data_IF_464969535219
#
_entry.id   IF_464969535219
#
_cell.length_a   1.000
_cell.length_b   1.000
_cell.length_c   1.000
_cell.angle_alpha   90.00
_cell.angle_beta   90.00
_cell.angle_gamma   90.00
#
_symmetry.space_group_name_H-M   'P 1'
#
loop_
_entity.id
_entity.type
_entity.pdbx_description
1 polymer ?
#
# COMPACT_ATOMS: atom_id res chain seq x y z
N UNK A 1 -1.97 -7.58 -28.09
CA UNK A 1 -3.91 -6.61 -27.65
C UNK A 1 -3.52 -6.02 -26.27
N UNK A 2 -2.99 -4.66 -26.18
CA UNK A 2 -2.35 -4.30 -24.94
C UNK A 2 -3.85 -3.43 -24.09
N UNK A 3 -3.55 -3.10 -22.97
CA UNK A 3 -4.43 -2.48 -22.21
C UNK A 3 -3.93 -1.39 -22.10
N UNK A 4 -4.66 0.24 -21.90
CA UNK A 4 -3.79 1.33 -22.11
C UNK A 4 -4.13 1.31 -20.30
N UNK A 5 -3.81 2.48 -19.68
CA UNK A 5 -4.07 2.84 -18.27
C UNK A 5 -3.87 4.52 -18.40
N UNK A 6 -5.12 5.48 -18.18
CA UNK A 6 -5.22 6.77 -18.24
C UNK A 6 -4.86 6.82 -16.55
N UNK A 7 -3.92 7.62 -16.44
CA UNK A 7 -3.72 7.69 -14.84
C UNK A 7 -3.18 9.36 -14.89
N UNK A 8 -4.14 10.37 -13.65
CA UNK A 8 -3.05 11.30 -13.28
C UNK A 8 -2.09 10.91 -12.14
N UNK A 9 -0.87 10.89 -12.12
CA UNK A 9 0.14 11.72 -11.65
C UNK A 9 0.20 13.08 -11.33
N UNK A 10 0.57 13.47 -10.53
CA UNK A 10 1.19 14.91 -10.55
C UNK A 10 2.10 14.93 -10.92
N UNK A 11 2.49 15.40 -12.02
CA UNK A 11 3.65 15.88 -12.30
C UNK A 11 4.18 16.96 -10.99
N UNK A 12 5.19 16.04 -10.28
CA UNK A 12 5.42 16.73 -9.15
C UNK A 12 6.51 17.99 -9.91
N UNK A 13 5.91 19.64 -9.67
CA UNK A 13 6.23 20.79 -9.71
C UNK A 13 7.55 20.76 -8.63
N UNK A 14 8.40 21.07 -9.04
CA UNK A 14 9.78 21.40 -9.17
C UNK A 14 9.66 22.16 -7.53
N UNK A 15 8.25 22.64 -7.24
CA UNK A 15 7.89 23.57 -6.00
C UNK A 15 7.30 22.70 -5.09
N UNK A 16 6.71 21.55 -5.06
CA UNK A 16 6.15 20.58 -4.32
C UNK A 16 6.46 19.30 -4.00
N UNK A 17 7.94 19.58 -3.45
CA UNK A 17 8.87 18.46 -2.46
C UNK A 17 7.99 18.27 -1.31
N UNK A 18 7.40 19.35 -0.88
CA UNK A 18 6.69 18.83 0.56
C UNK A 18 5.55 18.28 0.92
N UNK A 19 4.45 18.42 -0.23
CA UNK A 19 3.46 17.63 -0.22
C UNK A 19 3.09 16.44 -0.86
N UNK A 20 2.71 15.10 -0.73
CA UNK A 20 2.19 13.94 -1.75
C UNK A 20 0.72 14.16 -2.02
N UNK A 21 0.79 13.91 -2.93
CA UNK A 21 -0.58 14.22 -3.87
C UNK A 21 -1.03 12.93 -4.69
N UNK A 22 -0.63 11.18 -3.84
CA UNK A 22 -0.63 10.32 -4.07
C UNK A 22 -2.68 10.07 -3.98
N UNK A 23 -3.53 10.02 -4.53
CA UNK A 23 -4.29 9.17 -4.48
C UNK A 23 -5.37 9.95 -4.60
N UNK A 24 -5.13 11.52 -4.69
CA UNK A 24 -5.99 12.31 -4.66
C UNK A 24 -6.75 12.74 -5.95
N UNK A 25 -6.05 12.68 -7.23
CA UNK A 25 -7.15 12.47 -8.00
C UNK A 25 -6.76 11.35 -8.68
N UNK A 26 -8.33 11.18 -9.68
CA UNK A 26 -8.34 10.00 -10.74
C UNK A 26 -7.49 9.47 -11.53
N UNK A 27 -7.25 7.75 -11.34
CA UNK A 27 -6.48 7.02 -12.37
C UNK A 27 -7.88 6.11 -12.49
N UNK A 28 -7.96 5.95 -14.17
CA UNK A 28 -8.62 5.37 -14.90
C UNK A 28 -8.00 4.32 -16.05
N UNK A 29 -8.12 3.33 -15.17
CA UNK A 29 -8.01 1.92 -16.39
C UNK A 29 -9.12 1.56 -17.39
N UNK A 30 -8.96 1.80 -18.66
CA UNK A 30 -9.37 1.43 -19.97
C UNK A 30 -9.24 0.40 -20.70
N UNK A 31 -9.80 -1.02 -20.94
CA UNK A 31 -9.66 -1.91 -22.01
C UNK A 31 -9.45 -1.22 -23.61
N UNK A 32 -8.04 -1.81 -23.78
CA UNK A 32 -8.17 -1.68 -25.52
C UNK A 32 -9.17 -2.17 -26.28
N UNK A 33 -9.79 -0.72 -27.31
CA UNK A 33 -11.03 -1.00 -28.31
C UNK A 33 -10.50 -1.38 -29.77
N UNK A 34 -10.66 -2.27 -30.32
CA UNK A 34 -10.44 -2.28 -31.62
C UNK A 34 -11.07 -1.58 -32.35
N UNK A 35 -12.06 -0.53 -32.60
CA UNK A 35 -12.51 0.45 -33.20
C UNK A 35 -11.48 1.89 -32.93
N UNK A 36 -11.02 2.28 -33.49
CA UNK A 36 -10.15 3.52 -32.88
C UNK A 36 -10.87 4.63 -33.04
N UNK A 37 -12.14 4.73 -33.16
CA UNK A 37 -13.19 5.96 -32.80
C UNK A 37 -13.83 5.74 -31.49
N UNK A 38 -14.19 4.40 -31.31
CA UNK A 38 -14.84 4.27 -30.01
C UNK A 38 -13.38 4.17 -29.19
N UNK A 39 -12.31 3.83 -29.26
CA UNK A 39 -10.50 3.56 -28.40
C UNK A 39 -10.39 5.27 -28.13
N UNK A 40 -10.78 6.20 -29.23
CA UNK A 40 -10.39 7.44 -29.03
C UNK A 40 -10.99 8.14 -28.51
N UNK A 41 -12.33 7.85 -28.54
CA UNK A 41 -13.42 8.49 -27.39
C UNK A 41 -13.09 8.03 -26.12
N UNK A 42 -12.97 7.25 -25.62
CA UNK A 42 -12.76 6.60 -24.46
C UNK A 42 -11.83 6.79 -23.93
N UNK A 43 -10.41 6.98 -24.84
CA UNK A 43 -9.04 7.70 -24.29
C UNK A 43 -9.64 9.32 -23.79
N UNK A 44 -10.47 9.72 -24.63
CA UNK A 44 -10.55 11.44 -24.41
C UNK A 44 -11.29 11.69 -23.80
N UNK A 45 -12.23 11.06 -23.10
CA UNK A 45 -13.43 11.15 -22.38
C UNK A 45 -12.46 10.63 -21.15
N UNK A 46 -11.97 9.75 -20.59
CA UNK A 46 -10.62 9.18 -19.26
C UNK A 46 -9.71 10.69 -19.02
N UNK A 47 -9.41 11.15 -20.00
CA UNK A 47 -8.35 12.40 -19.69
C UNK A 47 -9.46 13.52 -19.47
N UNK A 48 -10.36 13.75 -20.00
CA UNK A 48 -11.31 14.71 -19.26
C UNK A 48 -11.60 14.69 -17.53
N UNK A 49 -12.22 13.53 -17.66
CA UNK A 49 -12.50 12.57 -16.33
C UNK A 49 -11.16 13.14 -14.90
N UNK A 50 -10.00 12.62 -16.07
CA UNK A 50 -8.81 13.38 -14.71
C UNK A 50 -8.25 14.24 -14.71
N UNK A 51 -8.58 15.98 -15.78
CA UNK A 51 -9.05 16.69 -15.33
C UNK A 51 -10.20 17.31 -14.69
N UNK A 52 -10.87 16.78 -14.78
CA UNK A 52 -12.38 17.08 -13.82
C UNK A 52 -12.02 16.74 -12.71
N UNK A 53 -11.07 15.51 -12.13
CA UNK A 53 -11.07 15.26 -10.62
C UNK A 53 -10.15 16.47 -10.06
N UNK A 54 -9.64 17.14 -10.50
CA UNK A 54 -9.11 18.77 -9.35
C UNK A 54 -10.38 19.09 -8.95
N UNK A 55 -11.51 19.09 -9.26
CA UNK A 55 -12.75 19.40 -8.75
C UNK A 55 -13.71 18.86 -8.17
N UNK A 56 -13.32 17.46 -7.84
CA UNK A 56 -14.35 16.75 -7.45
C UNK A 56 -13.64 17.05 -5.85
N UNK A 57 -14.59 16.31 -4.65
CA UNK A 57 -14.89 17.07 -3.09
C UNK A 57 -13.19 16.17 -2.53
N UNK A 58 -13.00 15.16 -2.96
CA UNK A 58 -11.90 14.74 -2.40
C UNK A 58 -10.57 15.64 -2.53
N UNK A 59 -10.35 16.31 -3.50
CA UNK A 59 -9.15 16.76 -3.54
C UNK A 59 -9.63 18.16 -3.55
N UNK A 60 -11.01 19.18 -3.84
CA UNK A 60 -10.86 20.05 -2.84
C UNK A 60 -10.90 20.39 -1.32
N UNK A 61 -10.96 19.13 -0.59
CA UNK A 61 -10.63 19.04 1.04
C UNK A 61 -9.49 19.37 0.85
N UNK A 62 -8.78 18.36 0.30
CA UNK A 62 -7.25 18.07 0.40
C UNK A 62 -6.73 19.47 0.47
N UNK A 63 -7.13 20.36 -0.28
CA UNK A 63 -6.30 21.54 -1.26
C UNK A 63 -6.68 22.82 -0.28
N UNK A 64 -8.10 22.35 0.53
CA UNK A 64 -8.26 23.52 1.62
C UNK A 64 -7.62 23.18 3.01
N UNK A 65 -7.20 21.80 3.10
CA UNK A 65 -6.22 21.26 4.27
C UNK A 65 -5.13 22.24 4.01
N UNK A 66 -4.58 22.17 3.01
CA UNK A 66 -3.14 22.63 2.54
C UNK A 66 -2.99 24.18 2.08
N UNK A 67 -1.80 25.18 2.17
CA UNK A 67 -1.89 25.89 1.51
C UNK A 67 -2.03 26.38 -0.25
N UNK A 68 -2.60 25.27 -0.27
CA UNK A 68 -2.67 25.51 -2.23
C UNK A 68 -3.59 25.93 -3.02
N UNK A 69 -3.72 26.72 -3.82
CA UNK A 69 -4.97 27.28 -4.51
C UNK A 69 -5.44 26.69 -5.76
N UNK A 70 -6.50 26.15 -5.57
CA UNK A 70 -7.19 25.35 -6.70
C UNK A 70 -6.78 26.14 -8.38
N UNK A 71 -6.92 27.56 -8.08
CA UNK A 71 -6.57 28.07 -9.62
C UNK A 71 -5.25 28.25 -9.99
N UNK A 72 -4.16 27.72 -8.83
CA UNK A 72 -2.76 27.89 -9.67
C UNK A 72 -2.59 26.24 -9.93
N UNK A 73 -3.32 24.92 -9.37
CA UNK A 73 -2.99 23.95 -10.00
C UNK A 73 -2.88 23.52 -11.50
N UNK A 74 -1.70 23.10 -12.08
CA UNK A 74 -1.18 22.54 -13.11
C UNK A 74 -0.89 20.87 -13.18
N UNK A 75 -2.01 20.33 -14.06
CA UNK A 75 -2.37 18.97 -14.18
C UNK A 75 -1.54 18.37 -15.24
N UNK A 76 -0.89 17.25 -15.32
CA UNK A 76 -0.03 16.70 -16.38
C UNK A 76 -0.90 14.90 -16.29
N UNK A 77 -1.20 14.63 -17.40
CA UNK A 77 -1.49 13.30 -17.50
C UNK A 77 -0.75 12.36 -17.83
N UNK A 78 -0.20 11.11 -17.83
CA UNK A 78 0.54 9.99 -17.85
C UNK A 78 -0.76 9.25 -18.18
N UNK A 79 -0.16 8.52 -19.73
CA UNK A 79 -0.55 7.77 -20.44
C UNK A 79 0.15 6.17 -20.37
N UNK A 80 -0.12 5.32 -19.40
CA UNK A 80 0.51 3.63 -19.27
C UNK A 80 -0.33 2.70 -19.59
N UNK A 81 0.63 1.89 -20.43
CA UNK A 81 0.21 0.16 -20.96
C UNK A 81 -0.21 -0.25 -19.29
N UNK A 82 -1.26 -0.98 -19.12
CA UNK A 82 -1.63 -1.87 -17.84
C UNK A 82 -1.05 -2.88 -18.53
N UNK A 83 -0.40 -2.79 -17.19
CA UNK A 83 0.56 -4.61 -17.09
C UNK A 83 -0.28 -5.37 -16.78
N UNK A 84 -0.29 -7.12 -17.49
CA UNK A 84 -1.51 -8.26 -17.00
C UNK A 84 -0.90 -9.06 -17.87
N UNK A 85 -1.93 -10.20 -17.73
CA UNK A 85 -1.92 -11.48 -18.41
C UNK A 85 -3.80 -11.09 -18.75
N UNK A 86 -4.27 -11.69 -19.87
CA UNK A 86 -5.50 -11.96 -20.46
C UNK A 86 -6.00 -13.34 -20.19
N UNK A 87 -7.26 -13.46 -18.99
CA UNK A 87 -7.86 -14.72 -18.96
C UNK A 87 -9.25 -14.59 -19.30
N UNK A 88 -9.39 -15.53 -20.49
CA UNK A 88 -10.85 -14.94 -21.21
C UNK A 88 -11.23 -13.81 -20.94
N UNK A 89 -12.17 -13.19 -20.36
CA UNK A 89 -12.43 -11.69 -20.67
C UNK A 89 -11.90 -10.80 -19.62
N UNK A 90 -10.76 -11.07 -18.46
CA UNK A 90 -10.42 -10.08 -17.25
C UNK A 90 -8.72 -10.31 -17.85
N UNK A 91 -8.24 -9.35 -17.32
CA UNK A 91 -6.50 -8.75 -17.54
C UNK A 91 -6.12 -8.24 -16.51
N UNK A 92 -5.38 -9.05 -15.80
CA UNK A 92 -4.63 -8.33 -14.46
C UNK A 92 -3.45 -9.54 -14.72
N UNK A 93 -2.32 -8.39 -13.60
CA UNK A 93 -1.01 -9.71 -13.40
C UNK A 93 -0.83 -10.25 -12.79
N UNK A 94 0.15 -11.09 -12.26
CA UNK A 94 -0.09 -11.94 -11.43
C UNK A 94 0.25 -11.55 -9.93
N UNK A 95 0.89 -10.50 -9.90
CA UNK A 95 1.10 -10.06 -8.73
C UNK A 95 1.76 -8.11 -9.12
N UNK A 96 0.70 -7.03 -8.06
CA UNK A 96 1.53 -6.20 -8.04
C UNK A 96 1.80 -5.15 -6.72
N UNK A 97 2.93 -4.57 -6.55
CA UNK A 97 3.19 -4.14 -5.42
C UNK A 97 3.81 -2.69 -5.17
N UNK A 98 3.40 -2.50 -3.89
CA UNK A 98 4.02 -1.17 -3.31
C UNK A 98 5.62 -1.78 -2.28
N UNK A 99 6.76 -0.80 -3.00
CA UNK A 99 7.78 -0.96 -2.01
C UNK A 99 8.13 0.30 -1.61
N UNK A 100 8.42 0.60 -0.59
CA UNK A 100 9.14 1.69 0.32
C UNK A 100 11.26 1.34 0.47
N UNK A 101 11.87 2.39 0.09
CA UNK A 101 13.06 1.68 0.69
C UNK A 101 13.33 2.48 2.27
N UNK A 102 12.12 2.79 3.45
CA UNK A 102 12.31 2.74 4.55
C UNK A 102 11.05 2.65 4.69
N UNK A 103 11.28 1.37 6.07
CA UNK A 103 10.39 0.52 6.63
C UNK A 103 10.37 1.24 7.92
N UNK A 104 9.02 2.04 8.51
CA UNK A 104 8.59 2.55 9.55
C UNK A 104 8.47 1.96 10.70
N UNK A 105 8.12 0.76 10.19
CA UNK A 105 7.80 -0.11 11.49
C UNK A 105 8.81 -2.04 11.15
N UNK A 106 9.76 -1.51 11.56
CA UNK A 106 10.59 -2.63 11.40
C UNK A 106 10.31 -4.03 12.40
N UNK A 107 10.10 -5.17 12.13
CA UNK A 107 9.64 -6.43 12.92
C UNK A 107 10.41 -7.31 13.25
N UNK A 108 10.92 -7.61 14.19
CA UNK A 108 11.72 -8.59 14.68
C UNK A 108 13.58 -8.17 14.08
N UNK A 109 14.27 -9.14 13.62
CA UNK A 109 15.81 -8.77 12.52
C UNK A 109 15.72 -7.72 12.06
N UNK A 110 14.43 -7.09 10.76
CA UNK A 110 14.20 -6.01 10.50
C UNK A 110 15.23 -4.74 10.91
N UNK A 111 15.52 -3.98 9.83
CA UNK A 111 15.91 -2.82 9.80
C UNK A 111 15.21 -1.64 9.06
N UNK A 112 15.02 -0.26 9.22
CA UNK A 112 14.58 0.53 8.71
C UNK A 112 15.10 0.58 7.45
N UNK A 113 16.21 0.84 7.55
CA UNK A 113 16.65 0.75 5.80
C UNK A 113 16.75 -0.23 5.08
N UNK A 114 16.40 -1.15 5.35
CA UNK A 114 16.15 -2.42 4.90
C UNK A 114 15.07 -2.83 4.00
N UNK A 115 13.80 -1.59 4.31
CA UNK A 115 12.45 -1.30 3.32
C UNK A 115 11.40 -1.82 3.45
N UNK A 116 10.41 -2.05 3.38
CA UNK A 116 9.19 -2.69 3.37
C UNK A 116 8.41 -3.05 1.99
N UNK A 117 7.79 -4.00 1.62
CA UNK A 117 6.51 -4.17 0.86
C UNK A 117 5.60 -4.83 1.00
N UNK A 118 4.53 -4.16 0.54
CA UNK A 118 3.17 -4.77 0.21
C UNK A 118 2.62 -5.45 -0.83
N UNK A 119 2.27 -6.35 -1.19
CA UNK A 119 2.57 -7.64 -2.05
C UNK A 119 0.69 -7.86 -2.44
N UNK A 120 0.23 -8.23 -3.51
CA UNK A 120 -1.00 -8.13 -3.83
C UNK A 120 -1.50 -9.03 -4.88
N UNK A 121 -2.07 -10.00 -5.01
CA UNK A 121 -2.79 -10.69 -6.59
C UNK A 121 -3.55 -9.07 -7.40
N UNK A 122 -3.56 -9.40 -8.65
CA UNK A 122 -3.95 -8.30 -9.56
C UNK A 122 -3.64 -6.65 -9.57
N UNK A 123 -4.34 -6.09 -10.10
CA UNK A 123 -3.96 -5.19 -10.20
C UNK A 123 -3.60 -4.26 -9.04
N UNK A 124 -2.43 -3.22 -8.99
CA UNK A 124 -2.29 -2.67 -8.01
C UNK A 124 -2.68 -1.52 -7.08
N UNK A 125 -4.52 -0.88 -7.82
CA UNK A 125 -5.42 -0.08 -7.01
C UNK A 125 -6.09 -0.89 -6.16
N UNK A 126 -5.57 -2.31 -6.09
CA UNK A 126 -6.05 -3.22 -4.56
C UNK A 126 -5.71 -2.28 -3.79
N UNK A 127 -4.57 -2.48 -3.76
CA UNK A 127 -3.44 -1.60 -2.64
C UNK A 127 -3.92 -0.66 -2.37
N UNK A 128 -3.81 0.36 -3.17
CA UNK A 128 -3.96 1.67 -3.14
C UNK A 128 -5.93 1.92 -2.44
N UNK A 129 -6.44 1.08 -2.49
CA UNK A 129 -8.01 1.18 -2.25
C UNK A 129 -7.77 0.77 -0.34
N UNK A 130 -6.80 0.36 0.34
CA UNK A 130 -6.52 -0.57 1.02
C UNK A 130 -6.76 -1.66 1.64
N UNK A 131 -7.15 -2.52 0.27
CA UNK A 131 -7.03 -4.00 0.34
C UNK A 131 -6.22 -4.90 1.34
N UNK A 132 -6.30 -5.59 1.69
CA UNK A 132 -5.38 -6.71 2.22
C UNK A 132 -4.61 -7.68 1.39
N UNK A 133 -2.85 -7.16 1.97
CA UNK A 133 -1.69 -7.15 0.82
C UNK A 133 -0.75 -8.10 2.07
N UNK A 134 0.01 -8.41 1.37
CA UNK A 134 1.16 -9.38 2.62
C UNK A 134 1.99 -8.53 2.62
N UNK A 135 2.69 -8.49 3.81
CA UNK A 135 4.02 -7.48 3.77
C UNK A 135 4.99 -8.17 3.94
N UNK A 136 6.11 -7.38 3.53
CA UNK A 136 7.55 -8.45 3.99
C UNK A 136 8.76 -7.72 3.48
N UNK A 137 10.10 -7.53 3.79
CA UNK A 137 11.33 -7.15 3.80
C UNK A 137 11.80 -7.51 2.97
N UNK A 138 12.39 -6.65 2.07
CA UNK A 138 12.81 -7.37 0.54
C UNK A 138 14.55 -8.30 1.54
N UNK A 139 15.04 -7.77 2.40
CA UNK A 139 16.01 -8.42 2.77
C UNK A 139 15.49 -9.75 3.80
N UNK A 140 14.34 -9.84 4.69
CA UNK A 140 13.89 -10.85 5.23
C UNK A 140 12.49 -11.39 4.49
N UNK A 141 12.37 -12.10 3.16
CA UNK A 141 11.49 -12.68 2.50
C UNK A 141 10.63 -13.80 2.93
N UNK A 142 11.80 -14.53 4.19
CA UNK A 142 10.93 -15.80 4.50
C UNK A 142 10.26 -15.31 5.97
N UNK A 143 10.53 -14.07 6.42
CA UNK A 143 9.57 -13.77 7.24
C UNK A 143 8.46 -12.60 7.48
N UNK A 144 7.53 -13.50 7.04
CA UNK A 144 6.25 -12.74 6.60
C UNK A 144 5.38 -12.91 7.89
N UNK A 145 4.63 -11.84 8.89
CA UNK A 145 3.76 -12.14 10.07
C UNK A 145 2.47 -12.85 9.41
N UNK A 146 1.92 -12.32 8.45
CA UNK A 146 0.61 -13.00 7.96
C UNK A 146 0.78 -14.33 7.54
N UNK A 147 1.52 -14.90 7.60
CA UNK A 147 1.54 -15.90 7.25
C UNK A 147 2.86 -17.09 8.29
N UNK A 148 2.70 -16.79 9.45
CA UNK A 148 3.71 -17.13 10.20
C UNK A 148 2.91 -18.53 11.27
N UNK A 149 2.17 -18.24 11.20
CA UNK A 149 0.69 -19.38 12.05
C UNK A 149 -0.35 -19.12 11.21
N UNK A 150 -0.54 -20.59 11.08
CA UNK A 150 -2.42 -20.91 10.25
C UNK A 150 -3.23 -20.07 10.61
N UNK A 151 -3.61 -20.32 11.77
CA UNK A 151 -4.81 -19.33 11.75
C UNK A 151 -4.80 -17.62 11.49
N UNK A 152 -3.41 -16.79 11.34
CA UNK A 152 -3.51 -15.75 10.84
C UNK A 152 -3.32 -15.63 9.30
N UNK A 153 -2.95 -16.59 8.85
CA UNK A 153 -3.02 -17.23 7.35
C UNK A 153 -4.25 -17.06 6.81
N UNK A 154 -5.33 -17.79 7.22
CA UNK A 154 -6.31 -18.21 6.87
C UNK A 154 -7.54 -16.78 6.99
N UNK A 155 -6.90 -15.88 7.93
CA UNK A 155 -7.74 -14.69 8.48
C UNK A 155 -7.23 -13.26 7.66
N UNK A 156 -5.59 -13.11 7.70
CA UNK A 156 -5.42 -11.89 7.52
C UNK A 156 -4.07 -12.29 5.56
N UNK A 157 -4.68 -13.24 4.70
CA UNK A 157 -4.23 -13.11 3.70
C UNK A 157 -5.48 -12.85 2.25
N UNK A 158 -5.26 -12.39 1.49
CA UNK A 158 -6.33 -11.74 0.27
C UNK A 158 -6.62 -12.89 0.17
N UNK A 159 -7.93 -12.43 -0.19
CA UNK A 159 -9.85 -12.98 -0.59
C UNK A 159 -10.24 -12.59 -1.53
N UNK A 160 -9.65 -11.25 -2.04
CA UNK A 160 -10.09 -10.59 -3.23
C UNK A 160 -8.93 -9.77 -4.42
N UNK A 161 -9.22 -9.41 -5.69
CA UNK A 161 -8.72 -8.74 -6.31
C UNK A 161 -8.97 -7.88 -7.45
N UNK A 162 -8.45 -7.34 -8.03
CA UNK A 162 -9.15 -6.24 -8.96
C UNK A 162 -8.28 -6.74 -10.37
N UNK A 163 -9.58 -7.08 -11.10
CA UNK A 163 -8.96 -7.38 -12.72
C UNK A 163 -9.70 -6.29 -13.88
N UNK A 164 -9.25 -5.58 -14.83
CA UNK A 164 -9.45 -4.89 -15.40
C UNK A 164 -10.90 -6.06 -16.24
N UNK A 165 -12.37 -5.44 -16.90
CA UNK A 165 -13.13 -5.82 -16.95
C UNK A 165 -12.66 -5.55 -18.82
N UNK A 166 -12.92 -6.85 -19.80
CA UNK A 166 -12.96 -6.60 -21.23
C UNK A 166 -14.05 -7.18 -21.67
N UNK A 167 -15.17 -7.47 -20.92
CA UNK A 167 -15.99 -8.32 -21.95
C UNK A 167 -17.14 -6.89 -21.89
N UNK A 168 -17.26 -5.78 -20.98
CA UNK A 168 -17.80 -4.88 -21.27
C UNK A 168 -17.10 -3.21 -21.39
N UNK A 169 -16.26 -3.85 -22.35
CA UNK A 169 -15.28 -3.13 -22.96
C UNK A 169 -16.16 -2.57 -24.15
N UNK A 170 -16.21 -0.93 -24.20
CA UNK A 170 -17.06 0.00 -25.35
C UNK A 170 -18.51 0.62 -24.67
N UNK A 171 -18.62 0.34 -23.11
CA UNK A 171 -19.72 1.03 -22.48
C UNK A 171 -18.83 2.04 -22.35
N UNK A 172 -20.54 3.34 -21.73
CA UNK A 172 -20.20 4.81 -21.85
C UNK A 172 -19.19 4.77 -20.78
N UNK A 173 -18.70 6.07 -20.97
CA UNK A 173 -17.47 6.41 -19.65
C UNK A 173 -18.39 6.95 -18.34
N UNK A 174 -17.43 6.31 -17.35
CA UNK A 174 -18.12 7.08 -15.77
C UNK A 174 -16.92 7.35 -15.40
N UNK A 175 -17.23 9.05 -14.15
CA UNK A 175 -16.35 9.12 -13.85
C UNK A 175 -16.11 9.01 -12.33
N UNK A 176 -16.66 7.77 -12.16
CA UNK A 176 -16.22 6.63 -10.81
C UNK A 176 -14.79 5.97 -11.85
N UNK A 177 -13.62 6.00 -10.92
CA UNK A 177 -12.13 5.23 -11.42
C UNK A 177 -12.29 3.96 -11.26
N UNK A 178 -13.63 3.48 -10.48
CA UNK A 178 -13.09 2.25 -10.90
C UNK A 178 -14.69 1.13 -11.47
N UNK A 179 -14.73 1.80 -12.55
CA UNK A 179 -15.73 1.83 -13.34
C UNK A 179 -15.76 0.20 -14.33
N UNK A 180 -14.45 0.24 -14.56
CA UNK A 180 -13.54 -0.81 -15.59
C UNK A 180 -13.72 -2.18 -14.79
N UNK A 181 -13.44 -1.96 -13.34
CA UNK A 181 -12.66 -2.96 -12.42
C UNK A 181 -13.74 -4.19 -12.17
N UNK A 182 -13.33 -5.18 -12.19
CA UNK A 182 -13.92 -5.93 -11.69
C UNK A 182 -13.37 -6.47 -9.92
N UNK A 183 -14.22 -6.62 -9.25
CA UNK A 183 -13.32 -6.77 -7.58
C UNK A 183 -13.95 -8.50 -7.70
N UNK A 184 -12.98 -9.22 -7.71
CA UNK A 184 -13.15 -10.72 -7.85
C UNK A 184 -12.50 -11.09 -6.57
N UNK A 185 -13.24 -12.60 -6.17
CA UNK A 185 -12.71 -13.63 -5.29
C UNK A 185 -11.34 -14.11 -5.83
N UNK A 186 -11.03 -14.58 -5.15
CA UNK A 186 -9.12 -15.27 -4.84
C UNK A 186 -9.64 -16.46 -5.94
N UNK A 187 -10.69 -17.00 -5.52
CA UNK A 187 -11.46 -18.40 -6.38
C UNK A 187 -11.41 -18.17 -7.91
N UNK A 188 -11.71 -17.15 -8.24
CA UNK A 188 -11.49 -16.61 -9.85
C UNK A 188 -10.83 -16.50 -10.91
N UNK A 189 -9.60 -16.31 -10.06
CA UNK A 189 -8.04 -16.36 -9.99
C UNK A 189 -7.52 -17.95 -10.08
N UNK A 190 -8.23 -18.83 -9.24
CA UNK A 190 -7.87 -20.32 -8.94
C UNK A 190 -8.55 -20.81 -11.06
N UNK A 191 -9.58 -20.25 -11.27
CA UNK A 191 -10.75 -20.84 -12.43
C UNK A 191 -9.38 -20.48 -13.37
N UNK A 192 -8.93 -19.16 -13.58
CA UNK A 192 -8.26 -18.72 -14.23
C UNK A 192 -6.74 -19.56 -14.53
N UNK A 193 -6.69 -20.29 -13.73
CA UNK A 193 -4.89 -20.89 -13.80
C UNK A 193 -4.00 -19.71 -13.43
N UNK A 194 -4.26 -19.25 -12.41
CA UNK A 194 -3.54 -17.54 -12.39
C UNK A 194 -2.48 -18.37 -11.18
N UNK A 195 -3.44 -18.78 -9.96
CA UNK A 195 -2.50 -19.42 -8.40
C UNK A 195 -1.18 -19.86 -8.34
N UNK A 196 -0.61 -20.24 -9.28
CA UNK A 196 0.49 -21.55 -9.64
C UNK A 196 1.23 -21.01 -8.50
N UNK A 197 1.88 -19.86 -8.98
CA UNK A 197 3.24 -19.61 -7.96
C UNK A 197 2.90 -18.74 -6.33
N UNK A 198 2.05 -18.43 -6.64
CA UNK A 198 1.31 -17.41 -5.76
C UNK A 198 0.88 -17.62 -4.55
N UNK A 199 -0.16 -18.83 -4.58
CA UNK A 199 -0.75 -19.35 -3.61
C UNK A 199 -0.36 -20.99 -3.07
N UNK A 200 -0.82 -20.83 -1.67
CA UNK A 200 -0.48 -22.46 -1.13
C UNK A 200 -2.30 -23.04 -0.73
N UNK A 201 -1.91 -24.07 -0.09
CA UNK A 201 -3.50 -24.88 -0.39
C UNK A 201 -3.28 -25.50 1.33
N UNK A 202 -4.59 -24.56 2.17
CA UNK A 202 -4.38 -24.87 3.26
C UNK A 202 -5.61 -26.09 3.31
N UNK A 203 -4.81 -27.85 4.15
CA UNK A 203 -4.95 -28.81 4.15
C UNK A 203 -6.28 -28.60 5.40
N UNK A 204 -7.71 -28.96 5.71
CA UNK A 204 -8.21 -28.97 6.57
C UNK A 204 -8.25 -30.15 7.59
N UNK A 205 -7.91 -31.68 7.03
CA UNK A 205 -7.59 -33.07 7.59
C UNK A 205 -6.23 -32.57 8.52
N UNK A 206 -5.17 -31.87 8.19
CA UNK A 206 -3.94 -32.49 8.37
C UNK A 206 -3.42 -31.04 9.50
N UNK A 207 -4.86 -29.76 9.00
CA UNK A 207 -4.56 -28.71 9.43
C UNK A 207 -3.33 -27.76 9.24
N UNK A 208 -2.46 -27.81 8.16
CA UNK A 208 -1.50 -27.10 7.66
C UNK A 208 -1.55 -26.77 6.21
N UNK A 209 -0.75 -25.39 6.13
CA UNK A 209 -0.95 -24.89 5.38
C UNK A 209 0.10 -25.75 4.11
N UNK A 210 0.16 -26.40 2.62
CA UNK A 210 1.28 -26.74 1.85
C UNK A 210 1.44 -25.73 0.85
N UNK A 211 2.89 -25.48 0.61
CA UNK A 211 3.05 -24.81 -0.37
C UNK A 211 2.67 -25.10 -1.56
N UNK A 212 2.03 -24.37 -2.39
CA UNK A 212 1.27 -24.84 -3.99
C UNK A 212 0.11 -25.31 -3.76
N UNK A 213 -0.56 -25.65 -5.27
CA UNK A 213 -1.76 -26.14 -5.37
C UNK A 213 -2.04 -27.61 -5.50
N UNK A 214 -2.46 -28.08 -4.71
CA UNK A 214 -3.32 -29.74 -4.74
C UNK A 214 -4.58 -29.54 -4.42
N UNK A 215 -4.64 -30.48 -5.18
CA UNK A 215 -6.79 -31.06 -5.57
C UNK A 215 -7.38 -30.44 -3.91
N UNK A 216 -8.38 -29.91 -3.96
CA UNK A 216 -8.90 -29.89 -3.23
C UNK A 216 -8.35 -28.72 -1.92
N UNK A 217 -9.11 -28.33 -0.52
CA UNK A 217 -8.70 -27.19 0.40
C UNK A 217 -8.44 -25.72 -0.19
N UNK A 218 -8.62 -24.95 0.65
CA UNK A 218 -8.35 -23.82 0.44
C UNK A 218 -7.61 -22.86 -0.23
N UNK A 219 -7.39 -22.17 -1.62
CA UNK A 219 -6.45 -21.16 -1.70
C UNK A 219 -6.00 -20.51 -0.78
N UNK A 220 -4.87 -20.29 -0.34
CA UNK A 220 -4.73 -19.27 0.44
C UNK A 220 -3.48 -18.47 -0.21
N UNK A 221 -3.34 -17.00 -0.70
CA UNK A 221 -2.14 -16.10 -1.17
C UNK A 221 -1.30 -15.95 -0.21
N UNK A 222 -0.30 -16.73 -0.19
CA UNK A 222 0.90 -16.70 0.53
C UNK A 222 2.40 -16.09 -0.04
N UNK A 223 2.28 -15.86 -1.68
CA UNK A 223 3.71 -15.70 -2.11
C UNK A 223 4.74 -16.68 -2.07
N UNK A 224 4.36 -18.09 -1.00
CA UNK A 224 5.63 -18.50 -0.99
C UNK A 224 6.62 -19.64 -1.48
N UNK A 225 6.13 -19.89 -3.14
CA UNK A 225 7.09 -20.23 -3.64
C UNK A 225 7.73 -19.04 -4.70
N UNK A 226 7.39 -17.84 -4.51
CA UNK A 226 8.26 -16.56 -4.36
C UNK A 226 9.17 -16.50 -3.51
N UNK A 227 8.89 -16.06 -2.38
CA UNK A 227 9.65 -15.11 -1.07
C UNK A 227 10.27 -16.27 -0.65
N UNK A 228 10.05 -17.70 -0.76
CA UNK A 228 10.88 -18.86 0.50
C UNK A 228 11.62 -19.71 -0.64
N UNK A 229 10.99 -19.91 -2.03
CA UNK A 229 11.38 -21.17 -2.89
C UNK A 229 12.46 -19.92 -4.57
N UNK A 230 11.93 -18.95 -4.29
CA UNK A 230 12.46 -18.21 -5.27
C UNK A 230 12.64 -18.17 -6.74
N UNK A 231 11.15 -18.88 -7.11
CA UNK A 231 10.77 -19.26 -8.19
C UNK A 231 10.83 -18.21 -9.37
N UNK A 232 10.73 -16.62 -8.68
CA UNK A 232 10.60 -15.31 -9.49
C UNK A 232 11.71 -14.37 -8.18
N UNK A 233 12.51 -14.21 -8.33
CA UNK A 233 13.56 -13.82 -7.60
C UNK A 233 13.24 -12.34 -7.56
N UNK A 234 12.01 -11.97 -6.60
CA UNK A 234 11.15 -10.79 -6.47
C UNK A 234 12.11 -10.36 -5.63
N UNK A 235 12.42 -10.46 -4.71
CA UNK A 235 13.08 -10.17 -2.96
C UNK A 235 14.64 -9.11 -3.59
N UNK A 236 15.22 -9.74 -4.36
CA UNK A 236 16.36 -9.72 -4.88
C UNK A 236 16.46 -8.05 -6.09
N UNK A 237 15.34 -8.51 -6.67
CA UNK A 237 15.18 -7.27 -7.91
C UNK A 237 14.28 -6.38 -6.82
N UNK A 238 13.37 -6.13 -5.95
CA UNK A 238 13.36 -5.19 -4.94
C UNK A 238 14.42 -4.73 -4.60
N UNK A 239 15.54 -5.10 -3.41
CA UNK A 239 16.63 -4.32 -3.29
C UNK A 239 17.35 -3.88 -3.86
N UNK A 240 17.54 -4.30 -5.35
CA UNK A 240 18.14 -3.22 -6.46
C UNK A 240 17.66 -2.22 -6.83
N UNK A 241 16.26 -2.23 -6.98
CA UNK A 241 14.88 -1.25 -7.46
C UNK A 241 15.35 -0.02 -6.09
N UNK A 242 15.21 -0.30 -5.51
CA UNK A 242 15.02 0.22 -4.24
C UNK A 242 16.58 1.06 -3.72
N UNK A 243 17.64 0.22 -4.13
CA UNK A 243 18.81 0.65 -3.55
C UNK A 243 19.11 1.68 -4.78
N UNK A 244 19.03 1.40 -5.86
CA UNK A 244 19.58 2.38 -7.22
C UNK A 244 18.54 3.73 -7.16
N UNK A 245 16.92 3.57 -6.82
CA UNK A 245 15.99 4.49 -6.90
C UNK A 245 16.51 5.58 -5.81
N UNK A 246 16.87 5.10 -4.72
CA UNK A 246 17.06 6.13 -3.63
C UNK A 246 18.66 6.83 -3.87
N UNK A 247 19.93 6.23 -4.42
CA UNK A 247 21.09 6.68 -4.88
C UNK A 247 20.51 7.73 -6.16
N UNK A 248 19.65 7.48 -6.73
CA UNK A 248 19.50 8.42 -8.32
C UNK A 248 18.54 9.64 -7.73
N UNK A 249 17.60 9.15 -6.32
CA UNK A 249 16.92 10.31 -6.21
C UNK A 249 17.33 11.02 -4.86
N UNK A 250 18.43 10.16 -4.45
CA UNK A 250 19.15 10.98 -2.90
C UNK A 250 18.41 11.41 -1.64
N UNK A 251 17.04 10.33 -1.72
CA UNK A 251 16.64 9.91 -0.62
C UNK A 251 15.37 8.79 -0.70
N UNK A 252 14.93 8.57 0.03
CA UNK A 252 13.94 7.61 0.63
C UNK A 252 13.41 7.64 -0.92
N UNK A 253 13.12 5.98 -1.39
CA UNK A 253 11.66 6.24 -2.60
C UNK A 253 10.32 5.17 -2.27
N UNK A 254 10.02 5.61 -2.83
CA UNK A 254 8.56 4.45 -2.80
C UNK A 254 7.94 4.04 -4.45
N UNK A 255 8.55 2.94 -4.58
CA UNK A 255 7.97 2.55 -6.20
C UNK A 255 6.99 1.60 -6.05
N UNK A 256 5.86 2.02 -7.23
CA UNK A 256 5.22 0.66 -7.82
C UNK A 256 5.58 -0.35 -8.68
N UNK A 257 4.76 -1.49 -8.61
CA UNK A 257 5.29 -2.26 -9.34
C UNK A 257 4.23 -3.39 -9.89
N UNK A 258 4.37 -3.62 -10.52
CA UNK A 258 3.57 -5.14 -11.55
C UNK A 258 4.62 -6.61 -11.96
N UNK A 259 4.32 -7.26 -11.62
CA UNK A 259 4.90 -8.73 -12.29
C UNK A 259 3.84 -9.61 -12.91
N UNK A 260 4.37 -10.36 -14.38
CA UNK A 260 3.82 -11.37 -14.89
C UNK A 260 4.35 -12.40 -14.81
N UNK A 261 3.99 -13.74 -14.27
CA UNK A 261 4.58 -14.81 -14.51
C UNK A 261 4.35 -15.61 -15.19
N UNK A 262 5.64 -16.34 -16.06
CA UNK A 262 5.00 -17.06 -17.21
C UNK A 262 4.36 -18.32 -16.98
N UNK A 263 3.54 -18.96 -17.59
CA UNK A 263 2.45 -20.30 -17.78
C UNK A 263 3.81 -20.98 -17.93
N UNK A 264 4.80 -21.18 -19.34
CA UNK A 264 5.42 -22.42 -19.54
C UNK A 264 6.81 -22.13 -18.43
N UNK A 265 6.54 -23.36 -18.06
CA UNK A 265 8.02 -24.46 -16.99
C UNK A 265 9.35 -23.33 -17.34
N UNK A 266 9.77 -23.06 -18.22
CA UNK A 266 11.07 -23.03 -19.17
C UNK A 266 11.31 -20.72 -19.03
N UNK A 267 9.76 -20.42 -18.69
CA UNK A 267 10.56 -18.56 -19.13
C UNK A 267 10.23 -18.11 -17.30
N UNK A 268 10.70 -17.30 -16.38
CA UNK A 268 10.86 -16.75 -15.89
C UNK A 268 9.71 -15.46 -16.42
N UNK A 269 9.22 -14.91 -15.23
CA UNK A 269 8.40 -13.30 -14.75
C UNK A 269 9.16 -12.64 -15.34
N UNK A 270 8.31 -11.54 -16.02
CA UNK A 270 8.95 -10.16 -16.06
C UNK A 270 8.03 -8.87 -15.13
N UNK A 271 9.49 -8.28 -14.73
CA UNK A 271 9.22 -6.94 -13.90
C UNK A 271 9.02 -6.05 -14.01
N UNK A 272 7.97 -5.63 -13.68
CA UNK A 272 7.45 -3.62 -14.38
C UNK A 272 7.46 -2.84 -13.13
N UNK A 273 8.47 -1.92 -13.29
CA UNK A 273 8.90 -0.69 -12.55
C UNK A 273 7.65 0.15 -13.03
N UNK A 274 6.65 0.61 -12.14
CA UNK A 274 5.53 1.44 -12.45
C UNK A 274 5.27 2.63 -12.73
N UNK A 275 6.42 3.15 -11.19
CA UNK A 275 6.09 4.54 -10.92
C UNK A 275 7.63 4.28 -9.80
N UNK A 276 8.18 5.45 -9.44
CA UNK A 276 9.10 5.65 -8.65
C UNK A 276 8.83 7.23 -7.98
N UNK A 277 8.59 7.16 -6.73
CA UNK A 277 8.52 8.81 -6.28
C UNK A 277 9.30 8.78 -4.99
N UNK A 278 10.19 9.78 -4.15
CA UNK A 278 10.59 9.90 -3.23
C UNK A 278 9.84 9.84 -2.08
N UNK A 279 10.35 9.63 -1.27
CA UNK A 279 9.33 9.75 0.18
C UNK A 279 9.81 11.57 0.69
N UNK A 280 8.44 11.28 1.03
CA UNK A 280 8.45 13.13 1.59
C UNK A 280 9.16 13.13 3.09
N UNK A 281 10.08 13.16 3.55
CA UNK A 281 10.76 12.85 4.82
C UNK A 281 10.09 14.78 5.52
N UNK A 282 9.63 14.59 6.39
CA UNK A 282 8.92 15.83 6.85
C UNK A 282 10.16 17.04 8.19
N UNK A 283 11.00 15.88 7.71
CA UNK A 283 12.43 16.83 8.21
C UNK A 283 12.96 18.09 7.71
N UNK A 284 12.24 18.37 6.37
CA UNK A 284 12.74 19.32 5.42
C UNK A 284 12.03 20.42 5.98
N UNK A 285 11.08 20.25 6.52
CA UNK A 285 9.85 21.44 6.93
C UNK A 285 10.43 22.52 8.83
N UNK A 286 11.42 21.42 9.18
CA UNK A 286 12.08 22.18 10.59
C UNK A 286 13.03 23.06 10.38
N UNK A 287 13.23 24.37 10.23
CA UNK A 287 14.31 25.38 10.27
C UNK A 287 15.11 24.49 11.32
N UNK A 288 15.21 23.92 12.62
CA UNK A 288 15.80 23.36 13.54
C UNK A 288 16.29 22.13 13.31
N UNK A 289 17.11 21.98 14.19
CA UNK A 289 17.97 20.02 13.71
C UNK A 289 17.77 19.99 15.57
N UNK A 290 16.89 18.88 15.35
CA UNK A 290 15.92 18.25 16.16
C UNK A 290 17.55 17.65 16.93
N UNK A 291 18.63 17.19 16.59
CA UNK A 291 19.71 16.53 16.92
C UNK A 291 19.88 17.68 18.15
N UNK A 292 19.75 19.08 17.89
CA UNK A 292 21.00 20.06 18.99
C UNK A 292 20.38 20.97 19.90
N UNK A 293 19.23 19.83 20.02
CA UNK A 293 17.96 20.12 21.43
C UNK A 293 18.92 19.21 22.44
N UNK A 294 19.27 20.13 23.44
CA UNK A 294 20.24 19.08 24.73
C UNK A 294 18.99 18.28 25.22
N UNK A 295 19.67 17.61 25.76
CA UNK A 295 18.92 16.04 26.45
C UNK A 295 18.10 16.28 27.46
N UNK A 296 18.40 17.43 28.51
CA UNK A 296 18.20 18.03 29.35
C UNK A 296 16.64 18.63 29.17
N UNK A 297 16.10 18.60 27.93
CA UNK A 297 15.32 19.75 27.14
C UNK A 297 14.09 19.08 26.51
N UNK A 298 14.48 17.33 26.61
CA UNK A 298 13.93 16.41 25.91
C UNK A 298 13.36 15.68 26.72
N UNK A 299 11.61 15.81 27.04
CA UNK A 299 10.83 14.48 27.68
C UNK A 299 11.31 12.93 27.11
N UNK A 300 11.07 13.17 25.40
CA UNK A 300 10.77 11.97 24.74
C UNK A 300 11.48 12.07 23.61
N UNK A 301 12.37 11.39 23.16
CA UNK A 301 12.83 11.48 21.86
C UNK A 301 12.57 10.24 21.26
N UNK A 302 12.55 10.35 19.62
CA UNK A 302 11.97 9.93 18.67
C UNK A 302 12.61 9.20 17.32
N UNK A 303 13.24 9.05 16.62
CA UNK A 303 14.15 8.22 15.79
C UNK A 303 13.37 8.19 14.47
N UNK A 304 12.23 7.90 14.77
CA UNK A 304 11.17 7.51 13.85
C UNK A 304 9.66 8.11 13.55
N UNK A 305 9.45 8.99 13.03
CA UNK A 305 8.14 9.57 13.29
C UNK A 305 7.30 9.54 12.22
N UNK A 306 6.03 9.45 12.28
CA UNK A 306 4.89 9.89 11.12
C UNK A 306 4.71 10.96 11.35
N UNK A 307 4.84 11.81 10.13
CA UNK A 307 4.48 13.40 10.06
C UNK A 307 5.37 13.61 10.78
N UNK A 308 5.18 15.41 10.53
CA UNK A 308 6.13 16.66 10.76
C UNK A 308 5.19 18.24 11.49
N UNK A 309 5.81 18.99 11.79
CA UNK A 309 5.13 20.14 12.63
C UNK A 309 5.55 20.42 13.97
N UNK A 310 5.68 21.51 14.41
CA UNK A 310 5.69 21.86 16.15
C UNK A 310 4.42 22.37 16.74
N UNK A 311 4.17 21.42 17.81
CA UNK A 311 2.92 21.78 18.38
C UNK A 311 3.22 22.49 19.61
N UNK A 312 2.86 23.89 19.58
CA UNK A 312 3.13 24.54 20.65
C UNK A 312 1.71 24.04 21.60
N UNK A 313 0.88 23.80 21.31
CA UNK A 313 -0.29 23.58 22.29
C UNK A 313 -0.19 22.34 23.70
N UNK A 314 0.40 21.81 23.82
CA UNK A 314 0.84 20.30 24.22
C UNK A 314 1.32 20.40 25.61
N UNK A 315 0.86 20.15 26.78
CA UNK A 315 1.63 20.30 27.72
C UNK A 315 1.36 19.15 28.88
N UNK A 316 0.47 17.91 28.38
CA UNK A 316 0.24 17.14 29.23
C UNK A 316 0.43 15.50 28.38
N UNK A 317 1.30 14.63 29.14
CA UNK A 317 1.89 13.45 28.41
C UNK A 317 1.40 12.37 29.26
N UNK A 318 0.38 11.46 29.19
CA UNK A 318 -0.55 10.35 28.72
C UNK A 318 0.48 8.91 28.92
N UNK A 319 0.82 8.27 29.40
CA UNK A 319 1.82 6.96 29.19
C UNK A 319 1.41 5.67 29.93
N UNK A 320 1.95 4.51 29.17
CA UNK A 320 1.41 3.65 30.11
C UNK A 320 2.25 3.03 30.81
N UNK A 321 2.64 2.81 32.12
CA UNK A 321 3.77 1.74 32.99
C UNK A 321 3.84 0.68 32.45
N UNK A 322 5.14 0.62 32.18
CA UNK A 322 5.50 -0.85 31.64
C UNK A 322 6.22 -1.96 32.47
N UNK A 323 6.29 -1.84 33.92
CA UNK A 323 6.84 -2.05 34.83
C UNK A 323 5.91 -3.59 35.42
N UNK A 324 4.62 -3.58 35.01
CA UNK A 324 4.16 -4.55 34.86
C UNK A 324 2.80 -4.60 33.97
N UNK A 325 3.89 -4.35 32.37
CA UNK A 325 2.93 -4.69 31.28
C UNK A 325 2.55 -6.13 31.00
N UNK A 326 1.44 -6.08 30.50
CA UNK A 326 1.16 -7.65 29.57
C UNK A 326 0.73 -7.25 28.45
N UNK A 327 0.47 -7.87 27.43
CA UNK A 327 -0.06 -7.45 26.38
C UNK A 327 -2.03 -8.14 26.40
N UNK A 328 -2.35 -8.98 27.63
CA UNK A 328 -3.40 -9.47 28.31
C UNK A 328 -4.39 -7.90 28.74
N UNK A 329 -3.78 -7.45 29.43
CA UNK A 329 -4.38 -6.43 29.85
C UNK A 329 -4.94 -5.13 28.78
N UNK A 330 -4.59 -5.23 27.38
CA UNK A 330 -4.85 -3.78 26.38
C UNK A 330 -5.82 -3.51 26.33
N UNK A 331 -6.69 -4.39 26.58
CA UNK A 331 -8.43 -4.04 26.24
C UNK A 331 -8.86 -3.14 27.69
N UNK A 332 -7.93 -3.38 28.90
CA UNK A 332 -8.48 -2.70 29.72
C UNK A 332 -7.71 -1.15 30.05
N UNK A 333 -6.87 -1.61 29.08
CA UNK A 333 -5.78 -0.39 29.41
C UNK A 333 -6.05 0.86 28.43
N UNK A 334 -6.85 0.53 27.20
CA UNK A 334 -7.84 0.89 25.98
C UNK A 334 -8.71 1.64 27.05
N UNK A 335 -9.64 0.67 27.71
CA UNK A 335 -10.81 1.11 28.38
C UNK A 335 -10.62 2.46 29.28
N UNK A 336 -9.56 2.76 29.88
CA UNK A 336 -8.84 3.63 30.98
C UNK A 336 -8.51 5.11 30.48
N UNK A 337 -7.94 4.76 29.22
CA UNK A 337 -7.37 6.09 28.22
C UNK A 337 -8.88 6.63 27.21
N UNK A 338 -9.19 5.47 26.93
CA UNK A 338 -10.56 6.45 26.92
C UNK A 338 -11.62 7.44 27.58
N UNK A 339 -11.19 6.97 29.12
CA UNK A 339 -11.97 7.80 30.05
C UNK A 339 -10.90 9.28 30.36
N UNK A 340 -9.95 9.06 29.80
CA UNK A 340 -8.82 9.98 29.73
C UNK A 340 -8.77 10.85 28.90
N UNK A 341 -9.08 10.37 27.68
CA UNK A 341 -9.41 10.61 26.08
C UNK A 341 -10.71 11.75 26.24
N UNK A 342 -11.68 11.76 27.07
CA UNK A 342 -13.47 12.32 27.27
C UNK A 342 -13.22 13.28 28.20
N UNK A 343 -11.95 13.06 29.30
CA UNK A 343 -11.44 14.32 30.11
C UNK A 343 -10.98 15.46 29.43
N UNK A 344 -9.89 15.07 28.81
CA UNK A 344 -9.00 15.77 27.81
C UNK A 344 -10.04 16.41 27.31
N UNK A 345 -10.57 15.72 25.79
CA UNK A 345 -11.63 15.89 25.28
C UNK A 345 -12.86 17.20 25.68
N UNK A 346 -13.35 17.69 26.72
CA UNK A 346 -14.30 18.03 27.69
C UNK A 346 -13.07 19.45 28.43
N UNK A 347 -11.94 19.38 28.44
CA UNK A 347 -11.39 20.69 28.52
C UNK A 347 -10.75 21.28 27.46
N UNK A 348 -10.80 20.63 26.67
CA UNK A 348 -10.40 21.19 25.22
C UNK A 348 -8.82 21.29 25.22
N UNK A 349 -8.30 20.22 26.02
CA UNK A 349 -6.87 20.12 26.13
C UNK A 349 -6.37 18.86 25.17
N UNK A 350 -5.12 19.43 24.57
CA UNK A 350 -4.30 18.51 24.01
C UNK A 350 -3.08 17.37 24.63
N UNK A 351 -2.74 16.25 24.31
CA UNK A 351 -2.27 15.39 25.00
C UNK A 351 -1.22 14.27 24.33
N UNK A 352 0.51 14.06 24.67
CA UNK A 352 0.65 13.16 24.05
C UNK A 352 0.88 11.66 24.77
N UNK A 353 0.17 10.61 24.30
CA UNK A 353 0.01 9.44 24.32
C UNK A 353 0.85 8.75 23.84
N UNK A 354 1.68 7.95 24.85
CA UNK A 354 2.69 6.95 25.10
C UNK A 354 2.53 5.77 25.35
N UNK A 355 2.86 4.72 24.60
CA UNK A 355 2.92 3.02 25.22
C UNK A 355 3.37 2.13 24.58
N UNK A 356 3.57 0.99 25.19
CA UNK A 356 3.58 -0.08 24.22
C UNK A 356 3.14 -0.62 22.73
N UNK A 357 3.77 -0.95 21.68
CA UNK A 357 2.75 -1.55 20.43
C UNK A 357 2.39 -0.27 19.50
N UNK A 358 1.20 -0.71 19.02
CA UNK A 358 0.25 0.09 18.60
C UNK A 358 -1.00 0.59 18.73
N UNK A 359 -1.09 1.60 18.74
CA UNK A 359 -2.38 1.86 19.27
C UNK A 359 -3.39 2.51 17.56
N UNK A 360 -4.61 1.54 18.12
CA UNK A 360 -5.62 1.42 17.68
C UNK A 360 -6.05 -0.16 16.60
N UNK A 361 -4.61 -0.79 17.39
CA UNK A 361 -4.53 -1.98 16.44
C UNK A 361 -5.88 -2.53 17.04
N UNK A 362 -6.46 -3.58 16.03
CA UNK A 362 -7.90 -4.43 16.32
C UNK A 362 -7.17 -6.07 17.09
N UNK A 363 -5.77 -6.15 16.81
CA UNK A 363 -5.09 -7.27 17.21
C UNK A 363 -4.44 -6.81 18.63
N UNK A 364 -4.77 -6.97 20.01
CA UNK A 364 -4.44 -6.89 21.03
C UNK A 364 -3.46 -7.36 21.55
N UNK A 365 -2.90 -7.96 20.72
CA UNK A 365 -1.44 -8.65 21.02
C UNK A 365 -0.45 -7.53 20.31
N UNK A 366 -0.53 -7.14 19.57
CA UNK A 366 0.35 -5.80 18.56
C UNK A 366 -0.27 -4.63 19.54
N UNK A 367 -0.97 -4.61 19.71
CA UNK A 367 -1.10 -2.85 20.77
C UNK A 367 -2.33 -2.96 21.15
N UNK A 368 -2.62 -1.68 21.78
CA UNK A 368 -3.55 -1.06 22.41
C UNK A 368 -4.67 -0.74 21.26
N UNK A 369 -5.99 -1.02 21.75
CA UNK A 369 -7.22 -0.95 21.10
C UNK A 369 -8.03 0.20 21.40
N UNK A 370 -7.41 1.42 21.70
CA UNK A 370 -8.50 2.49 21.10
C UNK A 370 -8.64 3.25 20.06
N UNK A 371 -9.77 3.41 20.59
CA UNK A 371 -10.59 4.13 18.93
C UNK A 371 -10.35 5.78 18.60
#
# INVERSE_FOLDING_TARGET
IGSGLVGSEMCIRDSSHYQPFAGIYSTYMIPYLDDRYEMLRMLSDAIKGVYASVYFRDSKAYMQATSNVIVQEKMAVILQEVVGNQYGDRYYPSMSGVARSLNYYPLGDEKAEEGTVNLALGLGKYIVDGGMTLRFSPYHPNQVLQTSEMEIALKETQTRFYALDLKNAGHDFSIDDGFNLLKLHVKEAENDGALRYIASTYDPYDQIIRDGLYPGGRKVITFANILQHDVFPLARILQLVLKYGEQEMRRPVEIEFAATLSREHDKSGTFYLLQIRPIVDSKEMLDEDLNEIPDEDVILRSYNSLGHGIMNDIYDVVYVKTDNYSASNNQAIAWEIEKINQQFLNEGKNYVLVGPGRWGSSDTWLGIPVK
#
